data_IF_947551731489
#
_entry.id   IF_947551731489
#
_cell.length_a   1.000
_cell.length_b   1.000
_cell.length_c   1.000
_cell.angle_alpha   90.00
_cell.angle_beta   90.00
_cell.angle_gamma   90.00
#
_symmetry.space_group_name_H-M   'P 1'
#
loop_
_entity.id
_entity.type
_entity.pdbx_description
1 polymer ?
#
# COMPACT_ATOMS: atom_id res chain seq x y z
N UNK A 1 -21.13 -4.61 -10.64
CA UNK A 1 -21.09 -4.03 -12.41
C UNK A 1 -22.27 -3.40 -12.66
N UNK A 2 -23.87 -3.50 -11.53
CA UNK A 2 -24.71 -3.93 -12.41
C UNK A 2 -25.66 -2.11 -12.53
N UNK A 3 -24.92 -1.44 -11.87
CA UNK A 3 -25.18 -0.11 -11.68
C UNK A 3 -24.70 0.46 -13.20
N UNK A 4 -23.73 0.86 -13.59
CA UNK A 4 -23.22 1.09 -14.84
C UNK A 4 -23.60 0.07 -16.29
N UNK A 5 -23.98 -0.97 -15.96
CA UNK A 5 -25.02 -1.72 -16.87
C UNK A 5 -25.99 -1.26 -16.88
N UNK A 6 -27.34 -0.97 -16.39
CA UNK A 6 -28.01 0.18 -16.14
C UNK A 6 -28.17 1.23 -16.86
N UNK A 7 -26.84 1.79 -16.63
CA UNK A 7 -26.78 3.63 -17.16
C UNK A 7 -26.12 3.36 -18.72
N UNK A 8 -25.32 2.55 -18.51
CA UNK A 8 -25.14 1.84 -20.35
C UNK A 8 -26.20 1.00 -21.28
N UNK A 9 -27.54 0.52 -20.55
CA UNK A 9 -28.40 0.08 -21.11
C UNK A 9 -28.11 -1.31 -21.32
N UNK A 10 -26.82 -2.22 -20.74
CA UNK A 10 -26.63 -3.14 -21.02
C UNK A 10 -26.90 -4.36 -19.64
N UNK A 11 -27.72 -5.79 -20.49
CA UNK A 11 -27.84 -6.43 -19.76
C UNK A 11 -26.77 -7.79 -19.36
N UNK A 12 -26.53 -8.68 -18.50
CA UNK A 12 -25.95 -9.82 -18.45
C UNK A 12 -25.66 -10.96 -19.94
N UNK A 13 -27.04 -10.66 -20.42
CA UNK A 13 -26.85 -11.85 -21.80
C UNK A 13 -26.41 -10.78 -22.69
N UNK A 14 -25.63 -9.98 -22.79
CA UNK A 14 -24.49 -9.16 -24.04
C UNK A 14 -23.55 -9.12 -23.90
N UNK A 15 -22.82 -9.71 -22.75
CA UNK A 15 -21.65 -10.54 -22.11
C UNK A 15 -20.41 -9.84 -22.46
N UNK A 16 -20.82 -8.15 -22.15
CA UNK A 16 -19.74 -7.06 -22.58
C UNK A 16 -19.18 -6.80 -21.25
N UNK A 17 -17.81 -7.08 -21.23
CA UNK A 17 -16.95 -6.75 -20.01
C UNK A 17 -16.88 -5.74 -19.49
N UNK A 18 -16.81 -5.79 -18.39
CA UNK A 18 -17.13 -4.70 -17.37
C UNK A 18 -15.71 -3.58 -17.64
N UNK A 19 -14.97 -3.67 -18.06
CA UNK A 19 -13.54 -2.69 -18.54
C UNK A 19 -14.23 -1.86 -19.64
N UNK A 20 -14.69 -2.55 -20.79
CA UNK A 20 -15.98 -2.27 -21.95
C UNK A 20 -16.48 -0.69 -21.65
N UNK A 21 -17.41 -1.43 -20.69
CA UNK A 21 -18.50 -0.64 -20.16
C UNK A 21 -17.91 0.59 -18.95
N UNK A 22 -16.35 0.66 -18.51
CA UNK A 22 -16.09 1.81 -17.89
C UNK A 22 -15.48 2.48 -19.16
N UNK A 23 -14.29 2.09 -19.62
CA UNK A 23 -14.62 2.97 -21.34
C UNK A 23 -15.24 4.07 -21.63
N UNK A 24 -16.65 2.58 -22.17
CA UNK A 24 -17.47 3.47 -23.18
C UNK A 24 -18.29 5.14 -21.98
N UNK A 25 -18.14 4.46 -20.80
CA UNK A 25 -18.71 5.57 -19.74
C UNK A 25 -17.49 6.48 -19.41
N UNK A 26 -17.05 6.55 -19.91
CA UNK A 26 -15.07 7.67 -18.93
C UNK A 26 -15.04 7.34 -17.77
N UNK A 27 -15.13 6.65 -17.27
CA UNK A 27 -15.40 6.07 -16.13
C UNK A 27 -13.80 5.62 -15.85
N UNK A 28 -12.97 6.23 -15.30
CA UNK A 28 -11.46 5.63 -14.92
C UNK A 28 -11.38 4.90 -13.72
N UNK A 29 -10.69 3.65 -14.35
CA UNK A 29 -10.37 2.81 -13.97
C UNK A 29 -9.53 3.23 -12.51
N UNK A 30 -10.12 2.16 -11.08
CA UNK A 30 -9.53 2.16 -9.95
C UNK A 30 -7.77 2.83 -9.83
N UNK A 31 -7.69 1.51 -10.66
CA UNK A 31 -6.09 1.03 -11.28
C UNK A 31 -5.29 2.25 -11.11
N UNK A 32 -5.69 2.71 -12.00
CA UNK A 32 -4.95 4.05 -12.75
C UNK A 32 -5.26 5.37 -11.61
N UNK A 33 -6.17 5.41 -10.56
CA UNK A 33 -6.08 6.66 -9.76
C UNK A 33 -5.10 5.82 -8.65
N UNK A 34 -5.18 4.78 -8.21
CA UNK A 34 -4.15 4.75 -7.18
C UNK A 34 -3.04 4.52 -8.05
N UNK A 35 -2.13 4.18 -9.29
CA UNK A 35 -0.77 4.17 -9.21
C UNK A 35 -0.66 5.82 -9.52
N UNK A 36 -1.70 6.56 -10.08
CA UNK A 36 -0.97 8.12 -9.74
C UNK A 36 -1.05 8.64 -8.70
N UNK A 37 -1.88 8.28 -7.64
CA UNK A 37 -1.58 8.60 -6.52
C UNK A 37 0.07 8.14 -5.78
N UNK A 38 0.22 6.76 -5.68
CA UNK A 38 1.43 5.99 -5.37
C UNK A 38 2.67 6.78 -6.38
N UNK A 39 1.99 7.23 -7.61
CA UNK A 39 4.03 8.35 -8.27
C UNK A 39 3.45 9.37 -7.58
N UNK A 40 2.76 9.97 -7.25
CA UNK A 40 2.72 11.33 -6.44
C UNK A 40 3.40 11.13 -5.35
N UNK A 41 3.42 10.16 -4.39
CA UNK A 41 3.53 10.03 -3.16
C UNK A 41 4.57 9.66 -2.93
N UNK A 42 5.35 8.84 -4.35
CA UNK A 42 6.82 8.43 -4.32
C UNK A 42 7.51 9.73 -4.73
N UNK A 43 7.39 10.54 -5.52
CA UNK A 43 7.64 12.08 -5.82
C UNK A 43 7.97 12.69 -4.82
N UNK A 44 7.17 12.96 -3.82
CA UNK A 44 6.99 13.68 -2.13
C UNK A 44 8.62 13.04 -1.50
N UNK A 45 8.27 11.44 -1.44
CA UNK A 45 9.64 11.03 -0.87
C UNK A 45 10.96 11.40 -1.53
N UNK A 46 10.81 11.22 -2.63
CA UNK A 46 12.31 11.48 -3.61
C UNK A 46 12.38 13.21 -3.15
N UNK A 47 11.57 13.96 -3.20
CA UNK A 47 11.90 15.41 -2.40
C UNK A 47 12.33 15.82 -1.45
N UNK A 48 11.96 14.41 -0.43
CA UNK A 48 11.99 14.83 0.60
C UNK A 48 13.41 15.45 1.74
N UNK A 49 13.55 16.31 2.11
CA UNK A 49 14.57 16.52 2.85
C UNK A 49 14.97 15.44 4.01
N UNK A 50 16.09 15.09 4.53
CA UNK A 50 17.15 14.75 5.62
C UNK A 50 15.93 14.88 6.63
N UNK A 51 16.15 14.27 7.70
CA UNK A 51 15.94 14.31 8.77
C UNK A 51 14.06 13.58 8.69
N UNK A 52 13.78 13.45 8.16
CA UNK A 52 12.21 12.88 7.94
C UNK A 52 12.15 11.31 7.82
N UNK A 53 11.58 10.91 8.73
CA UNK A 53 11.33 9.51 8.65
C UNK A 53 10.53 8.72 7.68
N UNK A 54 9.82 9.14 7.32
CA UNK A 54 9.29 8.24 5.91
C UNK A 54 10.53 8.16 4.75
N UNK A 55 10.98 9.28 4.25
CA UNK A 55 11.58 9.82 3.57
C UNK A 55 13.40 8.62 4.02
N UNK A 56 13.85 8.54 5.19
CA UNK A 56 14.86 7.89 6.04
C UNK A 56 14.58 6.68 5.53
N UNK A 57 13.46 6.09 5.96
CA UNK A 57 12.89 4.56 5.81
C UNK A 57 12.94 3.97 4.55
N UNK A 58 12.14 5.11 3.79
CA UNK A 58 12.24 4.88 2.15
C UNK A 58 14.17 4.59 1.52
N UNK A 59 14.74 5.14 1.74
CA UNK A 59 16.02 5.02 1.67
C UNK A 59 17.09 4.20 2.24
N UNK A 60 16.55 3.36 3.27
CA UNK A 60 16.96 2.86 4.26
C UNK A 60 17.65 1.33 3.43
N UNK A 61 18.87 0.36 3.54
CA UNK A 61 18.78 -0.82 3.07
C UNK A 61 19.03 -1.13 3.64
N UNK A 62 18.17 -1.97 4.84
CA UNK A 62 18.22 -3.05 6.01
C UNK A 62 19.58 -4.28 5.44
N UNK A 63 20.70 -4.05 5.99
CA UNK A 63 21.20 -5.54 6.20
C UNK A 63 21.11 -6.35 7.23
N UNK A 64 19.54 -7.65 6.52
CA UNK A 64 19.59 -8.48 7.89
C UNK A 64 18.74 -9.63 7.23
N UNK A 65 18.51 -10.56 7.72
CA UNK A 65 17.41 -11.26 7.10
C UNK A 65 16.40 -11.19 8.22
N UNK A 66 14.52 -10.88 7.37
CA UNK A 66 13.75 -11.26 8.10
C UNK A 66 13.57 -12.67 8.95
N UNK A 67 13.81 -12.24 10.60
CA UNK A 67 12.99 -13.42 11.23
C UNK A 67 12.15 -14.42 10.48
N UNK A 68 12.05 -15.48 10.23
CA UNK A 68 10.92 -16.34 8.94
C UNK A 68 9.71 -16.43 11.02
N UNK A 69 8.62 -15.39 10.11
CA UNK A 69 7.66 -15.93 11.02
C UNK A 69 7.03 -17.01 11.64
N UNK A 70 7.80 -17.48 12.89
CA UNK A 70 7.05 -18.85 12.80
C UNK A 70 5.33 -18.42 13.10
N UNK A 71 4.92 -19.79 12.32
CA UNK A 71 3.32 -19.19 12.57
C UNK A 71 2.77 -20.01 13.93
N UNK A 72 3.56 -21.01 15.19
CA UNK A 72 3.42 -21.48 16.00
C UNK A 72 3.37 -20.85 17.47
N UNK A 73 4.06 -19.76 17.37
CA UNK A 73 4.44 -18.63 18.65
C UNK A 73 3.68 -17.90 18.92
N UNK A 74 2.48 -18.34 19.60
CA UNK A 74 1.66 -17.20 20.68
C UNK A 74 2.33 -17.03 22.06
N UNK A 75 2.49 -15.53 21.70
CA UNK A 75 3.42 -15.75 23.46
C UNK A 75 4.75 -15.82 23.44
N UNK A 76 5.54 -14.66 23.67
CA UNK A 76 6.65 -14.51 24.38
C UNK A 76 8.17 -15.25 23.88
N UNK A 77 9.09 -15.06 23.54
CA UNK A 77 10.50 -14.45 23.98
C UNK A 77 10.79 -13.06 23.55
N UNK A 78 10.60 -12.28 24.24
CA UNK A 78 11.72 -11.28 24.03
C UNK A 78 13.38 -11.73 24.03
N UNK A 79 13.88 -12.19 22.97
CA UNK A 79 15.69 -12.19 23.40
C UNK A 79 15.98 -10.91 23.46
N UNK A 80 16.76 -11.29 25.12
CA UNK A 80 17.59 -9.84 25.70
C UNK A 80 19.18 -9.81 25.55
N UNK A 81 18.96 -10.26 23.83
CA UNK A 81 20.78 -9.99 23.22
C UNK A 81 20.45 -9.13 22.10
N UNK A 82 19.47 -8.01 22.21
CA UNK A 82 19.21 -7.03 21.00
C UNK A 82 20.49 -5.75 21.67
N UNK A 83 21.64 -5.83 20.84
CA UNK A 83 22.41 -4.52 21.17
C UNK A 83 21.48 -2.89 20.94
N UNK A 84 21.36 -3.20 22.69
CA UNK A 84 20.67 -1.90 22.69
C UNK A 84 21.95 -0.12 22.14
N UNK A 85 21.65 0.36 20.92
CA UNK A 85 21.24 1.74 20.59
C UNK A 85 21.20 2.13 19.07
N UNK A 86 20.53 3.39 18.85
CA UNK A 86 20.09 3.81 18.05
C UNK A 86 18.53 3.74 17.58
N UNK A 87 17.94 3.78 18.05
CA UNK A 87 16.28 4.12 17.21
C UNK A 87 15.23 4.61 18.67
N UNK A 88 15.22 6.12 18.96
CA UNK A 88 14.30 6.57 19.55
C UNK A 88 13.06 7.04 18.56
N UNK A 89 12.58 5.84 18.55
CA UNK A 89 11.03 6.06 17.23
C UNK A 89 10.06 6.03 18.24
N UNK A 90 9.27 7.01 18.29
CA UNK A 90 7.55 7.44 19.27
C UNK A 90 6.82 6.20 18.32
N UNK A 91 6.73 5.72 19.18
CA UNK A 91 4.99 4.59 19.09
C UNK A 91 4.01 5.37 19.05
N UNK A 92 3.57 5.30 17.61
CA UNK A 92 2.33 5.79 16.82
C UNK A 92 2.00 4.41 16.51
N UNK A 93 0.71 4.15 17.47
CA UNK A 93 -0.08 3.08 17.17
C UNK A 93 -0.96 3.66 16.05
N UNK A 94 -0.64 2.74 14.69
CA UNK A 94 -2.37 3.08 13.95
C UNK A 94 -3.05 1.94 14.01
N UNK A 95 -4.25 2.96 15.16
CA UNK A 95 -5.49 2.81 15.44
C UNK A 95 -6.18 3.43 14.00
N UNK A 96 -7.39 2.85 13.82
CA UNK A 96 -8.15 3.25 12.66
C UNK A 96 -9.48 4.33 12.86
#
# INVERSE_FOLDING_TARGET
MSFLRRVAGLSLRDRVRSSAIREELGVEPLLLRVERSQMRWLGHLVRMPPGRLPGEVFRACPSGRRPREDPGHVGETMSLDWPGNAWGSPRMSWKR
#
